data_IF_058219657678
#
_entry.id   IF_058219657678
#
_cell.length_a   1.000
_cell.length_b   1.000
_cell.length_c   1.000
_cell.angle_alpha   90.00
_cell.angle_beta   90.00
_cell.angle_gamma   90.00
#
_symmetry.space_group_name_H-M   'P 1'
#
loop_
_entity.id
_entity.type
_entity.pdbx_description
1 polymer ?
#
# COMPACT_ATOMS: atom_id res chain seq x y z
N UNK A 1 -22.05 -8.08 8.94
CA UNK A 1 -21.10 -9.14 9.24
C UNK A 1 -19.93 -7.34 9.76
N UNK A 2 -19.87 -7.65 10.82
CA UNK A 2 -18.84 -6.44 11.73
C UNK A 2 -17.76 -7.04 12.02
N UNK A 3 -16.63 -6.55 11.14
CA UNK A 3 -15.49 -6.63 11.29
C UNK A 3 -14.39 -5.44 11.96
N UNK A 4 -13.63 -5.82 12.33
CA UNK A 4 -12.24 -4.72 12.97
C UNK A 4 -11.23 -5.28 11.89
N UNK A 5 -10.75 -4.41 11.05
CA UNK A 5 -9.61 -4.26 10.51
C UNK A 5 -8.14 -3.24 10.91
N UNK A 6 -7.32 -3.35 10.72
CA UNK A 6 -6.14 -2.62 11.11
C UNK A 6 -5.06 -2.74 10.33
N UNK A 7 -4.09 -1.87 9.59
CA UNK A 7 -2.92 -1.77 9.25
C UNK A 7 -1.93 -0.86 9.68
N UNK A 8 -0.45 -1.30 10.15
CA UNK A 8 0.57 -0.73 9.89
C UNK A 8 1.40 -0.96 8.97
N UNK A 9 2.07 -0.10 8.48
CA UNK A 9 2.60 0.36 7.99
C UNK A 9 4.01 0.67 7.78
N UNK A 10 5.22 0.10 8.18
CA UNK A 10 6.20 0.05 8.97
C UNK A 10 7.32 0.67 8.02
N UNK A 11 7.17 0.72 6.60
CA UNK A 11 7.97 1.27 5.61
C UNK A 11 6.83 1.17 4.22
N UNK A 12 7.18 2.22 3.74
CA UNK A 12 6.94 2.74 2.48
C UNK A 12 8.16 3.74 1.57
N UNK A 13 8.72 3.29 0.77
CA UNK A 13 9.70 4.51 0.63
C UNK A 13 9.69 3.95 -1.79
N UNK A 14 9.80 5.22 -1.70
CA UNK A 14 10.54 5.97 -3.23
C UNK A 14 11.59 6.58 -3.52
N UNK A 15 12.13 6.22 -4.05
CA UNK A 15 13.18 6.38 -5.14
C UNK A 15 12.83 6.72 -6.87
N UNK A 16 12.78 7.70 -6.48
CA UNK A 16 11.93 8.39 -7.86
C UNK A 16 13.35 9.56 -8.84
N UNK A 17 13.59 9.50 -10.30
CA UNK A 17 14.31 10.59 -10.57
C UNK A 17 13.57 10.71 -11.70
N UNK A 18 13.86 12.22 -11.87
CA UNK A 18 13.52 12.96 -13.21
C UNK A 18 13.69 12.26 -14.27
N UNK A 19 12.78 11.56 -15.59
CA UNK A 19 13.49 11.71 -16.98
C UNK A 19 12.88 12.61 -17.84
N UNK A 20 11.65 13.05 -17.93
CA UNK A 20 11.12 14.22 -18.67
C UNK A 20 11.20 15.10 -17.45
N UNK A 21 10.54 16.53 -18.52
CA UNK A 21 10.19 17.85 -17.59
C UNK A 21 10.32 18.97 -19.00
N UNK A 22 8.53 19.61 -19.05
CA UNK A 22 8.08 20.13 -20.32
C UNK A 22 7.65 21.49 -19.51
N UNK A 23 8.04 22.54 -20.45
CA UNK A 23 6.79 23.53 -20.10
C UNK A 23 5.62 23.93 -20.71
N UNK A 24 4.75 23.70 -20.65
CA UNK A 24 3.95 24.18 -22.13
C UNK A 24 3.40 25.68 -22.35
N UNK A 25 3.14 25.94 -23.53
CA UNK A 25 2.77 27.69 -23.97
C UNK A 25 1.94 28.20 -22.72
N UNK A 26 1.01 27.69 -22.16
CA UNK A 26 0.30 27.94 -21.00
C UNK A 26 0.37 28.13 -19.60
N UNK A 27 1.51 28.01 -19.38
CA UNK A 27 2.32 27.68 -18.05
C UNK A 27 2.06 26.58 -17.46
N UNK A 28 1.49 25.38 -17.79
CA UNK A 28 1.46 24.02 -16.97
C UNK A 28 3.04 23.45 -17.19
N UNK A 29 3.76 23.39 -15.98
CA UNK A 29 4.55 22.23 -16.05
C UNK A 29 4.32 20.64 -15.81
N UNK A 30 4.77 19.93 -16.42
CA UNK A 30 4.89 18.76 -16.40
C UNK A 30 6.43 17.94 -15.88
N UNK A 31 6.34 17.14 -15.20
CA UNK A 31 7.00 16.47 -15.28
C UNK A 31 6.65 14.91 -14.92
N UNK A 32 7.61 14.01 -15.43
CA UNK A 32 7.44 12.46 -15.42
C UNK A 32 8.93 12.10 -14.43
N UNK A 33 8.54 10.88 -13.74
CA UNK A 33 9.48 10.25 -13.34
C UNK A 33 9.41 8.83 -13.24
N UNK A 34 10.53 8.10 -13.00
CA UNK A 34 10.62 6.84 -12.93
C UNK A 34 11.75 6.31 -11.98
N UNK A 35 11.38 5.20 -11.39
CA UNK A 35 12.02 4.61 -10.04
C UNK A 35 11.31 3.35 -9.65
N UNK A 36 11.86 2.98 -7.90
CA UNK A 36 11.85 1.70 -7.50
C UNK A 36 10.91 2.45 -6.20
N UNK A 37 9.82 1.22 -5.77
CA UNK A 37 9.98 1.73 -4.48
C UNK A 37 9.57 0.35 -4.07
N UNK A 38 9.65 0.38 -2.46
CA UNK A 38 9.91 -0.93 -1.41
C UNK A 38 8.68 -0.57 -0.17
N UNK A 39 8.24 -1.64 -0.24
CA UNK A 39 6.69 -1.49 0.69
C UNK A 39 7.03 -2.69 2.11
N UNK A 40 6.86 -2.44 3.15
CA UNK A 40 6.82 -3.34 4.08
C UNK A 40 5.01 -3.05 4.36
N UNK A 41 4.37 -4.18 4.80
CA UNK A 41 2.87 -3.77 5.48
C UNK A 41 2.58 -5.12 6.11
N UNK A 42 1.74 -4.71 7.05
CA UNK A 42 0.65 -5.43 8.81
C UNK A 42 -0.27 -5.45 7.54
N UNK A 43 -1.63 -6.13 7.87
CA UNK A 43 -2.57 -5.88 7.64
C UNK A 43 -3.32 -7.04 8.69
N UNK A 44 -3.95 -6.50 9.45
CA UNK A 44 -4.70 -7.81 10.24
C UNK A 44 -6.33 -7.54 10.36
N UNK A 45 -7.41 -8.53 10.25
CA UNK A 45 -8.45 -8.67 10.43
C UNK A 45 -9.37 -9.08 11.71
N UNK A 46 -10.31 -8.92 12.39
CA UNK A 46 -10.95 -9.51 13.53
C UNK A 46 -12.41 -9.75 13.06
N UNK A 47 -12.81 -11.18 12.74
CA UNK A 47 -14.15 -11.15 12.03
C UNK A 47 -14.52 -11.95 13.75
N UNK A 48 -15.37 -11.36 14.29
CA UNK A 48 -15.91 -11.74 16.35
C UNK A 48 -16.36 -12.45 15.57
N UNK A 49 -17.93 -12.33 15.32
CA UNK A 49 -19.02 -13.15 14.48
C UNK A 49 -18.82 -14.27 13.86
N UNK A 50 -17.55 -14.58 13.67
CA UNK A 50 -17.45 -16.14 13.34
C UNK A 50 -16.80 -16.70 14.83
N UNK A 51 -17.57 -17.90 14.62
CA UNK A 51 -17.82 -19.02 16.19
C UNK A 51 -16.65 -19.08 16.42
N UNK A 52 -15.32 -18.70 16.25
CA UNK A 52 -14.35 -18.97 16.94
C UNK A 52 -13.18 -17.26 16.68
N UNK A 53 -13.84 -16.57 16.38
CA UNK A 53 -13.01 -15.81 16.71
C UNK A 53 -11.37 -15.31 15.23
N UNK A 54 -11.75 -16.02 14.50
CA UNK A 54 -10.59 -15.75 13.42
C UNK A 54 -10.36 -14.66 12.78
N UNK A 55 -8.75 -14.17 13.39
CA UNK A 55 -8.09 -13.54 13.09
C UNK A 55 -7.27 -13.97 11.70
N UNK A 56 -7.83 -12.92 10.64
CA UNK A 56 -6.77 -13.12 9.26
C UNK A 56 -6.21 -12.12 9.25
N UNK A 57 -4.55 -12.52 9.07
CA UNK A 57 -3.26 -11.58 8.95
C UNK A 57 -2.59 -11.75 7.62
N UNK A 58 -1.83 -10.93 7.10
CA UNK A 58 -0.96 -10.99 6.45
C UNK A 58 0.17 -10.24 6.17
N UNK A 59 1.37 -10.13 5.96
CA UNK A 59 2.63 -9.40 6.35
C UNK A 59 2.98 -9.61 4.50
N UNK A 60 3.76 -8.49 4.35
CA UNK A 60 3.62 -8.09 2.55
C UNK A 60 5.07 -6.90 2.93
N UNK A 61 5.78 -7.60 2.58
CA UNK A 61 7.84 -6.94 2.09
C UNK A 61 7.53 -7.25 0.33
N UNK A 62 7.35 -5.84 -0.34
CA UNK A 62 7.72 -5.99 -1.88
C UNK A 62 8.40 -4.98 -2.38
N UNK A 63 9.07 -5.63 -3.10
CA UNK A 63 10.05 -3.90 -4.26
C UNK A 63 9.57 -4.46 -5.42
N UNK A 64 9.51 -3.17 -6.19
CA UNK A 64 9.45 -2.63 -7.70
C UNK A 64 9.23 -1.80 -8.20
N UNK A 65 8.81 -1.54 -9.51
CA UNK A 65 9.26 -0.33 -10.18
C UNK A 65 8.22 1.23 -10.08
N UNK A 66 8.36 2.07 -9.77
CA UNK A 66 7.11 2.90 -9.77
C UNK A 66 7.15 4.27 -10.54
N UNK A 67 6.28 4.90 -10.86
CA UNK A 67 6.11 6.19 -11.78
C UNK A 67 5.35 7.01 -11.00
N UNK A 68 5.78 8.33 -11.28
CA UNK A 68 5.18 9.65 -10.74
C UNK A 68 5.00 10.79 -12.02
N UNK A 69 3.65 11.40 -12.42
CA UNK A 69 3.54 12.27 -13.38
C UNK A 69 2.93 13.33 -12.53
N UNK A 70 3.35 14.24 -12.50
CA UNK A 70 3.03 15.98 -12.71
C UNK A 70 2.53 16.94 -13.27
N UNK A 71 1.36 17.38 -13.12
CA UNK A 71 1.30 18.93 -13.82
C UNK A 71 0.87 19.35 -12.44
N UNK A 72 1.87 20.89 -13.05
CA UNK A 72 1.34 21.74 -12.28
C UNK A 72 1.41 23.25 -12.97
N UNK A 73 0.40 24.41 -12.32
CA UNK A 73 0.39 25.65 -13.00
C UNK A 73 0.40 26.38 -11.38
N UNK A 74 -0.06 27.53 -11.59
CA UNK A 74 -0.29 28.82 -11.21
C UNK A 74 -0.85 28.46 -9.72
N UNK A 75 -1.91 27.57 -10.02
CA UNK A 75 -3.08 27.39 -8.99
C UNK A 75 -3.14 25.97 -8.34
N UNK A 76 -2.72 25.43 -9.36
CA UNK A 76 -2.95 23.91 -8.79
C UNK A 76 -1.71 22.75 -9.31
N UNK A 77 -1.59 21.83 -8.16
CA UNK A 77 -0.88 20.90 -8.66
C UNK A 77 -1.59 19.57 -8.47
N UNK A 78 -1.79 18.80 -9.51
CA UNK A 78 -2.02 17.16 -9.93
C UNK A 78 -0.78 16.31 -9.55
N UNK A 79 -0.41 15.25 -8.75
CA UNK A 79 0.09 14.58 -8.99
C UNK A 79 -0.36 12.94 -9.70
N UNK A 80 -0.12 11.90 -10.30
CA UNK A 80 -0.52 10.66 -10.57
C UNK A 80 0.81 10.01 -10.29
N UNK A 81 0.52 8.94 -9.31
CA UNK A 81 1.71 7.73 -8.93
C UNK A 81 0.96 6.68 -9.12
N UNK A 82 1.94 5.53 -9.69
CA UNK A 82 1.90 4.17 -10.03
C UNK A 82 2.74 3.16 -9.15
N UNK A 83 2.46 1.69 -9.11
CA UNK A 83 3.79 1.33 -8.89
C UNK A 83 3.10 -0.24 -8.76
N UNK A 84 3.91 -1.24 -8.84
CA UNK A 84 3.68 -2.62 -9.06
C UNK A 84 4.99 -3.55 -8.79
N UNK A 85 4.85 -4.13 -7.85
CA UNK A 85 5.73 -5.05 -7.41
C UNK A 85 6.18 -5.84 -8.58
N UNK A 86 7.39 -6.43 -8.05
CA UNK A 86 8.06 -7.68 -9.23
C UNK A 86 8.34 -8.77 -8.26
N UNK A 87 8.55 -8.64 -7.17
CA UNK A 87 9.38 -9.51 -6.19
C UNK A 87 8.47 -8.93 -4.64
N UNK A 88 8.25 -10.17 -3.99
CA UNK A 88 7.44 -9.96 -3.20
C UNK A 88 7.68 -11.14 -2.22
N UNK A 89 8.12 -10.86 -0.64
CA UNK A 89 7.95 -12.17 0.37
C UNK A 89 6.44 -11.53 1.33
N UNK A 90 6.17 -12.23 1.40
CA UNK A 90 4.48 -12.75 2.23
C UNK A 90 4.31 -13.64 2.84
N UNK A 91 4.08 -13.60 4.27
CA UNK A 91 3.22 -14.62 5.24
C UNK A 91 2.20 -14.22 5.37
N UNK A 92 1.21 -15.32 5.62
CA UNK A 92 -0.07 -15.26 6.09
C UNK A 92 -0.80 -16.13 7.05
N UNK A 93 -1.98 -16.90 7.25
CA UNK A 93 -2.35 -17.25 7.97
C UNK A 93 -2.45 -18.39 7.21
N UNK A 94 -2.16 -19.69 7.32
CA UNK A 94 -2.46 -20.80 6.57
C UNK A 94 -4.06 -21.15 6.79
N UNK A 95 -4.71 -21.74 5.36
CA UNK A 95 -6.10 -22.00 5.18
C UNK A 95 -6.23 -23.31 5.39
N UNK A 96 -7.44 -23.62 6.79
CA UNK A 96 -7.93 -24.36 7.64
C UNK A 96 -7.30 -24.75 8.98
N UNK A 97 -6.08 -23.82 9.07
CA UNK A 97 -5.53 -24.02 10.53
C UNK A 97 -6.47 -23.18 11.25
N UNK A 98 -7.22 -23.59 11.73
CA UNK A 98 -8.03 -22.80 12.61
C UNK A 98 -7.24 -22.46 13.87
N UNK A 99 -6.07 -22.52 14.46
CA UNK A 99 -5.18 -22.15 15.36
C UNK A 99 -5.79 -21.12 16.07
N UNK A 100 -6.29 -20.98 17.12
CA UNK A 100 -6.88 -20.23 18.39
C UNK A 100 -5.49 -19.17 18.90
N UNK A 101 -5.76 -18.08 18.52
CA UNK A 101 -4.06 -17.69 18.93
C UNK A 101 -4.44 -17.50 20.58
N UNK A 102 -3.71 -18.77 20.82
CA UNK A 102 -3.54 -18.68 22.38
C UNK A 102 -1.90 -18.08 22.55
N UNK A 103 -1.57 -16.64 22.19
CA UNK A 103 -0.29 -16.76 22.18
C UNK A 103 -0.78 -15.89 23.42
N UNK A 104 0.49 -16.71 24.64
CA UNK A 104 0.74 -15.83 25.62
C UNK A 104 1.51 -14.52 26.14
N UNK A 105 2.45 -14.67 24.73
CA UNK A 105 3.20 -13.45 25.00
C UNK A 105 3.74 -12.80 23.18
N UNK A 106 3.91 -11.39 23.40
CA UNK A 106 4.67 -10.81 21.99
C UNK A 106 5.42 -11.74 21.00
N UNK A 107 6.21 -11.92 21.21
CA UNK A 107 6.83 -12.78 21.12
C UNK A 107 6.30 -14.37 19.80
N UNK A 108 5.65 -15.02 21.15
CA UNK A 108 4.85 -15.79 19.54
C UNK A 108 3.85 -15.05 18.67
N UNK A 109 3.05 -14.11 18.91
CA UNK A 109 3.02 -13.33 17.74
C UNK A 109 3.55 -13.09 17.10
N UNK A 110 4.53 -12.12 17.10
CA UNK A 110 5.93 -11.49 16.00
C UNK A 110 6.35 -13.20 15.35
N UNK A 111 6.75 -14.38 15.92
CA UNK A 111 6.87 -15.68 15.31
C UNK A 111 6.14 -15.78 14.13
N UNK A 112 4.68 -16.05 14.76
CA UNK A 112 4.03 -16.30 14.20
C UNK A 112 3.30 -15.57 12.42
N UNK A 113 3.55 -14.35 12.85
CA UNK A 113 3.74 -13.34 11.37
C UNK A 113 4.28 -13.10 10.88
N UNK A 114 5.85 -14.36 10.43
CA UNK A 114 6.77 -14.84 9.79
C UNK A 114 7.14 -16.25 9.88
N UNK A 115 6.33 -17.03 10.25
CA UNK A 115 6.31 -18.46 10.14
C UNK A 115 6.54 -19.16 8.44
N UNK A 116 5.42 -18.31 8.07
CA UNK A 116 5.07 -18.98 6.51
C UNK A 116 5.52 -17.97 5.64
N UNK A 117 6.63 -17.85 5.87
CA UNK A 117 7.52 -16.47 4.22
C UNK A 117 7.34 -17.58 3.14
N UNK A 118 7.06 -16.77 2.18
CA UNK A 118 6.59 -17.39 1.01
C UNK A 118 7.20 -16.36 -0.09
N UNK A 119 8.23 -16.73 -1.25
CA UNK A 119 8.84 -15.69 -2.24
C UNK A 119 8.29 -16.17 -3.36
N UNK A 120 7.45 -14.81 -3.76
CA UNK A 120 6.84 -14.98 -5.31
C UNK A 120 7.34 -13.49 -5.85
N UNK A 121 7.94 -13.88 -7.26
CA UNK A 121 8.00 -13.01 -8.68
C UNK A 121 6.63 -12.53 -9.40
N UNK A 122 6.07 -13.29 -9.47
CA UNK A 122 4.75 -13.51 -10.61
C UNK A 122 3.51 -13.83 -10.23
N UNK A 123 3.36 -14.61 -8.45
CA UNK A 123 2.60 -15.43 -8.14
C UNK A 123 1.64 -14.42 -6.89
N UNK A 124 2.42 -13.38 -6.18
CA UNK A 124 2.15 -12.39 -5.37
C UNK A 124 2.48 -10.72 -5.91
N UNK A 125 1.42 -10.02 -6.29
CA UNK A 125 1.92 -8.73 -6.87
C UNK A 125 0.95 -8.00 -5.49
N UNK A 126 1.67 -7.05 -5.49
CA UNK A 126 0.65 -6.07 -4.93
C UNK A 126 0.95 -4.43 -5.81
N UNK A 127 0.01 -3.95 -6.33
CA UNK A 127 0.07 -2.78 -7.24
C UNK A 127 -0.83 -1.47 -6.79
N UNK A 128 -0.54 -0.45 -6.97
CA UNK A 128 -0.92 0.59 -6.51
C UNK A 128 -0.94 1.81 -7.39
N UNK A 129 -2.40 2.71 -7.25
CA UNK A 129 -2.51 3.74 -7.97
C UNK A 129 -2.65 4.99 -7.44
N UNK A 130 -2.44 6.12 -6.94
CA UNK A 130 -2.66 7.19 -6.02
C UNK A 130 -2.61 8.37 -7.38
N UNK A 131 -4.21 9.43 -7.61
CA UNK A 131 -3.65 10.78 -7.61
C UNK A 131 -4.06 11.51 -6.29
N UNK A 132 -3.25 13.23 -6.52
CA UNK A 132 -3.04 13.74 -5.26
C UNK A 132 -3.77 15.10 -6.10
N UNK A 133 -3.94 15.97 -5.49
CA UNK A 133 -4.56 17.15 -6.21
C UNK A 133 -4.23 18.19 -4.55
N UNK A 134 -3.79 19.45 -5.17
CA UNK A 134 -4.18 20.52 -4.11
C UNK A 134 -4.27 21.73 -4.67
N UNK A 135 -4.57 22.49 -4.11
CA UNK A 135 -4.34 23.95 -4.59
C UNK A 135 -3.15 24.96 -4.14
N UNK A 136 -2.54 25.38 -5.20
CA UNK A 136 -1.27 26.29 -4.46
C UNK A 136 -1.27 27.34 -3.59
N UNK A 137 -2.17 27.81 -3.55
CA UNK A 137 -2.51 28.93 -2.05
C UNK A 137 -3.09 27.77 -0.90
N UNK A 138 -3.34 26.53 -0.92
CA UNK A 138 -3.24 25.94 0.13
C UNK A 138 -2.39 25.23 0.26
N UNK A 139 -0.83 24.93 0.58
CA UNK A 139 -0.67 23.89 0.31
C UNK A 139 -0.12 23.15 0.95
N UNK A 140 -1.06 23.44 2.54
CA UNK A 140 -0.60 22.62 3.33
C UNK A 140 -1.98 21.13 3.22
N UNK A 141 -2.89 21.40 3.14
CA UNK A 141 -3.93 20.75 2.69
C UNK A 141 -3.91 19.66 0.88
N UNK A 142 -4.21 18.82 0.91
CA UNK A 142 -4.30 17.73 -0.13
C UNK A 142 -5.42 16.86 -0.34
N UNK A 143 -5.93 16.72 -1.54
CA UNK A 143 -6.88 15.96 -1.53
C UNK A 143 -6.47 14.73 -2.35
N UNK A 144 -6.60 13.10 -1.83
CA UNK A 144 -5.65 12.23 -2.26
C UNK A 144 -7.11 10.76 -2.71
N UNK A 145 -6.94 10.03 -3.61
CA UNK A 145 -7.22 8.55 -3.84
C UNK A 145 -6.58 7.83 -4.05
N UNK A 146 -6.24 7.23 -3.55
CA UNK A 146 -5.49 5.70 -3.88
C UNK A 146 -6.00 4.41 -3.91
N UNK A 147 -5.77 3.65 -4.79
CA UNK A 147 -6.61 2.28 -5.19
C UNK A 147 -4.96 1.13 -4.68
N UNK A 148 -5.33 0.39 -4.30
CA UNK A 148 -4.38 -0.82 -3.84
C UNK A 148 -4.75 -2.22 -4.02
N UNK A 149 -3.68 -2.90 -4.75
CA UNK A 149 -4.45 -4.03 -5.16
C UNK A 149 -3.67 -5.40 -4.38
N UNK A 150 -3.95 -6.35 -3.98
CA UNK A 150 -2.98 -7.16 -3.61
C UNK A 150 -3.15 -8.70 -4.28
N UNK A 151 -2.59 -9.31 -4.98
CA UNK A 151 -3.36 -10.76 -5.49
C UNK A 151 -2.02 -11.53 -5.13
N UNK A 152 -2.57 -13.15 -4.61
CA UNK A 152 -1.79 -14.09 -4.25
C UNK A 152 -2.43 -15.19 -4.71
N UNK A 153 -1.90 -15.79 -5.66
CA UNK A 153 -2.54 -16.83 -6.43
C UNK A 153 -2.12 -17.95 -6.12
N UNK A 154 -1.80 -18.47 -4.76
CA UNK A 154 -1.24 -20.02 -3.72
C UNK A 154 -2.63 -19.64 -3.26
N UNK A 155 -2.94 -21.24 -3.05
CA UNK A 155 -4.35 -21.56 -2.20
C UNK A 155 -4.63 -21.25 -1.02
N UNK A 156 -5.23 -20.86 0.01
CA UNK A 156 -6.01 -20.63 -0.82
C UNK A 156 -5.94 -19.46 -1.37
N UNK A 157 -6.49 -18.97 -2.89
CA UNK A 157 -6.03 -17.63 -4.06
C UNK A 157 -6.87 -16.25 -3.07
N UNK A 158 -5.65 -15.19 -2.54
CA UNK A 158 -6.46 -13.94 -1.98
C UNK A 158 -6.12 -13.30 -3.29
N UNK A 159 -7.36 -12.27 -3.33
CA UNK A 159 -7.61 -11.24 -4.21
C UNK A 159 -8.04 -9.87 -2.91
N UNK A 160 -7.27 -8.94 -3.05
CA UNK A 160 -7.67 -7.73 -1.88
C UNK A 160 -7.47 -6.44 -2.49
N UNK A 161 -8.60 -5.66 -2.40
CA UNK A 161 -8.61 -4.64 -3.27
C UNK A 161 -9.19 -3.56 -2.41
N UNK A 162 -8.52 -2.22 -2.10
CA UNK A 162 -8.63 -1.41 -1.24
C UNK A 162 -8.66 0.28 -1.40
N UNK A 163 -9.77 1.02 -1.30
CA UNK A 163 -10.08 2.45 -2.21
C UNK A 163 -9.91 3.06 -0.84
N UNK A 164 -9.36 4.13 -1.03
CA UNK A 164 -9.38 5.16 0.46
C UNK A 164 -9.15 6.77 -0.71
N UNK A 165 -9.53 7.44 0.08
CA UNK A 165 -10.19 9.08 -0.42
C UNK A 165 -9.85 9.77 1.12
N UNK A 166 -9.21 10.43 0.88
CA UNK A 166 -8.79 11.34 1.82
C UNK A 166 -8.23 13.04 1.76
N UNK A 167 -7.81 13.52 3.19
CA UNK A 167 -7.36 14.98 3.21
C UNK A 167 -6.43 14.81 4.12
N UNK A 168 -4.77 14.84 3.54
CA UNK A 168 -3.53 15.30 3.75
C UNK A 168 -3.31 16.28 4.34
N UNK A 169 -3.59 16.75 5.49
CA UNK A 169 -3.08 18.09 6.47
C UNK A 169 -1.53 18.38 6.14
N UNK A 170 -0.63 19.25 6.27
CA UNK A 170 0.51 19.08 6.45
C UNK A 170 0.77 19.85 8.23
N UNK A 171 0.78 19.77 9.31
CA UNK A 171 0.83 20.25 9.96
C UNK A 171 2.34 21.38 10.26
N UNK A 172 1.82 22.58 10.75
CA UNK A 172 2.98 23.83 11.12
C UNK A 172 3.80 23.00 11.84
N UNK A 173 5.63 22.64 11.91
CA UNK A 173 6.48 22.18 12.59
C UNK A 173 6.06 23.96 13.44
#
# INVERSE_FOLDING_TARGET
MIGASFRIRPLRYFNQKLVWESLSENGNQQKFFIGAYANWEYHYQLYPELQSGHPYWFSYLDIGPSVLYQIENDKHALQLSGFSSVLALCSRTEAGLHEYFYHTSFTDVVTDLHSNLSIGALGKRHMGFQAQWNKKKRERTRLFYRLEMYSYKEDPALNYVNHSIGIKKRLKK
#
